data_IF_516851823349
#
_entry.id   IF_516851823349
#
_cell.length_a   1.000
_cell.length_b   1.000
_cell.length_c   1.000
_cell.angle_alpha   90.00
_cell.angle_beta   90.00
_cell.angle_gamma   90.00
#
_symmetry.space_group_name_H-M   'P 1'
#
loop_
_entity.id
_entity.type
_entity.pdbx_description
1 polymer ?
#
# COMPACT_ATOMS: atom_id res chain seq x y z
N UNK A 1 -2.90 -7.09 -12.71
CA UNK A 1 -1.69 -7.01 -12.81
C UNK A 1 -0.81 -6.12 -12.04
N UNK A 2 -1.43 -4.95 -11.69
CA UNK A 2 -0.99 -3.72 -10.72
C UNK A 2 -0.70 -4.42 -9.43
N UNK A 3 -1.55 -5.41 -8.72
CA UNK A 3 -1.35 -5.94 -7.59
C UNK A 3 -0.38 -6.91 -7.35
N UNK A 4 0.09 -7.86 -8.81
CA UNK A 4 1.00 -8.71 -8.63
C UNK A 4 2.77 -7.91 -9.12
N UNK A 5 2.65 -6.73 -9.57
CA UNK A 5 4.06 -5.58 -10.14
C UNK A 5 4.40 -5.45 -8.08
N UNK A 6 3.31 -4.98 -7.42
CA UNK A 6 3.36 -4.30 -5.97
C UNK A 6 3.73 -5.01 -4.88
N UNK A 7 3.46 -6.46 -5.68
CA UNK A 7 4.16 -8.02 -4.85
C UNK A 7 5.32 -8.03 -5.17
N UNK A 8 5.77 -8.10 -6.22
CA UNK A 8 7.20 -8.50 -6.62
C UNK A 8 8.08 -7.50 -6.06
N UNK A 9 7.93 -5.85 -6.12
CA UNK A 9 8.40 -5.14 -5.17
C UNK A 9 8.82 -5.26 -4.15
N UNK A 10 7.62 -6.08 -3.22
CA UNK A 10 7.62 -5.91 -1.61
C UNK A 10 8.23 -6.83 -1.36
N UNK A 11 8.44 -8.17 -2.00
CA UNK A 11 8.93 -9.68 -2.26
C UNK A 11 10.55 -8.90 -2.47
N UNK A 12 10.81 -8.81 -3.41
CA UNK A 12 12.98 -8.28 -3.53
C UNK A 12 12.92 -7.84 -2.24
N UNK A 13 12.35 -6.54 -2.09
CA UNK A 13 12.75 -5.21 -0.27
C UNK A 13 12.72 -6.59 0.59
N UNK A 14 11.93 -7.34 0.66
CA UNK A 14 11.97 -8.73 1.69
C UNK A 14 13.03 -9.50 2.06
N UNK A 15 13.28 -9.51 0.86
CA UNK A 15 14.69 -10.60 0.61
C UNK A 15 16.02 -9.64 0.70
N UNK A 16 15.82 -8.53 0.30
CA UNK A 16 17.48 -7.39 0.67
C UNK A 16 17.16 -6.92 1.92
N UNK A 17 16.79 -7.26 3.16
CA UNK A 17 17.11 -7.35 4.63
C UNK A 17 15.85 -6.20 4.72
N UNK A 18 15.28 -5.37 4.17
CA UNK A 18 14.19 -4.33 4.74
C UNK A 18 13.47 -4.72 6.14
N UNK A 19 13.44 -5.93 6.17
CA UNK A 19 13.01 -6.15 7.66
C UNK A 19 13.54 -6.24 8.75
N UNK A 20 14.76 -6.20 8.63
CA UNK A 20 15.81 -6.25 9.41
C UNK A 20 15.95 -5.32 10.48
N UNK A 21 15.78 -5.79 11.84
CA UNK A 21 15.28 -4.32 12.78
C UNK A 21 16.76 -3.00 12.57
N UNK A 22 17.98 -3.45 12.08
CA UNK A 22 18.83 -2.82 12.50
C UNK A 22 19.25 -2.19 10.76
N UNK A 23 18.65 -2.47 9.74
CA UNK A 23 18.77 -1.61 8.67
C UNK A 23 17.68 -0.53 8.29
N UNK A 24 18.37 0.38 8.00
CA UNK A 24 17.34 1.94 7.67
C UNK A 24 17.60 1.98 5.90
N UNK A 25 16.78 0.85 5.51
CA UNK A 25 16.58 0.94 3.90
C UNK A 25 16.22 2.28 3.15
N UNK A 26 14.96 2.67 3.55
CA UNK A 26 14.41 3.86 2.74
C UNK A 26 15.56 5.14 3.28
N UNK A 27 16.24 5.04 4.44
CA UNK A 27 17.10 6.21 4.59
C UNK A 27 18.13 5.78 3.60
N UNK A 28 18.75 4.78 3.39
CA UNK A 28 19.92 4.21 2.69
C UNK A 28 19.75 4.87 1.43
N UNK A 29 18.32 4.77 0.94
CA UNK A 29 17.74 4.96 -0.29
C UNK A 29 17.90 6.67 -0.53
N UNK A 30 17.31 7.49 0.53
CA UNK A 30 17.10 8.60 0.18
C UNK A 30 18.76 9.62 0.06
N UNK A 31 19.92 8.85 1.06
CA UNK A 31 21.30 9.11 1.25
C UNK A 31 21.97 9.03 -0.39
N UNK A 32 21.75 7.57 -0.58
CA UNK A 32 22.42 6.94 -2.20
C UNK A 32 21.82 8.18 -2.83
N UNK A 33 20.79 8.83 -3.44
CA UNK A 33 20.51 9.48 -3.95
C UNK A 33 20.54 10.53 -3.89
N UNK A 34 20.76 11.50 -2.83
CA UNK A 34 21.97 12.78 -2.49
C UNK A 34 22.94 12.64 -3.42
N UNK A 35 24.06 11.35 -3.14
CA UNK A 35 24.99 11.23 -3.33
C UNK A 35 25.53 11.08 -5.17
N UNK A 36 24.55 10.24 -5.41
CA UNK A 36 24.21 9.65 -6.58
C UNK A 36 23.15 10.35 -7.50
N UNK A 37 21.98 10.37 -7.58
CA UNK A 37 20.81 10.81 -8.50
C UNK A 37 20.67 11.94 -8.34
N UNK A 38 19.44 12.54 -8.56
CA UNK A 38 18.24 13.48 -8.21
C UNK A 38 17.54 13.41 -6.95
N UNK A 39 17.68 13.87 -6.02
CA UNK A 39 16.97 13.46 -4.73
C UNK A 39 15.50 14.27 -4.71
N UNK A 40 14.42 13.83 -4.17
CA UNK A 40 13.27 14.26 -3.86
C UNK A 40 13.37 15.69 -3.25
N UNK A 41 12.21 16.73 -3.33
CA UNK A 41 12.05 17.88 -2.76
C UNK A 41 12.29 18.13 -1.00
N UNK A 42 11.94 16.61 -0.50
CA UNK A 42 12.04 16.96 0.90
C UNK A 42 13.11 15.82 1.03
N UNK A 43 13.98 15.53 0.74
CA UNK A 43 14.91 14.59 0.82
C UNK A 43 16.33 15.28 1.97
N UNK A 44 16.55 15.95 1.70
CA UNK A 44 17.23 16.86 3.28
C UNK A 44 16.92 16.92 4.24
N UNK A 45 15.30 17.58 4.32
CA UNK A 45 14.67 17.78 4.86
C UNK A 45 14.31 16.72 6.05
N UNK A 46 14.00 15.61 5.42
CA UNK A 46 13.69 14.12 6.52
C UNK A 46 14.82 13.54 6.72
N UNK A 47 15.81 14.07 6.51
CA UNK A 47 17.16 13.31 6.96
C UNK A 47 17.92 14.04 7.84
N UNK A 48 17.20 14.96 8.52
CA UNK A 48 17.15 15.85 9.77
C UNK A 48 16.78 15.51 10.56
N UNK A 49 15.96 14.43 10.28
CA UNK A 49 15.04 13.41 11.48
C UNK A 49 15.92 12.12 12.30
N UNK A 50 16.63 12.46 13.67
CA UNK A 50 17.26 11.51 13.73
C UNK A 50 16.44 10.73 14.70
N UNK A 51 15.60 9.56 13.73
CA UNK A 51 14.66 8.81 14.81
C UNK A 51 14.66 7.22 14.33
N UNK A 52 15.27 6.30 14.71
CA UNK A 52 15.40 5.23 14.16
C UNK A 52 14.01 4.13 14.09
N UNK A 53 13.05 4.63 15.10
CA UNK A 53 11.50 4.24 14.49
C UNK A 53 11.12 4.72 13.59
N UNK A 54 11.06 6.31 13.54
CA UNK A 54 10.75 6.76 12.18
C UNK A 54 11.13 5.65 10.93
N UNK A 55 12.17 5.89 10.49
CA UNK A 55 13.35 5.29 9.63
C UNK A 55 12.45 3.69 9.63
N UNK A 56 12.64 2.99 10.52
CA UNK A 56 11.59 1.62 10.54
C UNK A 56 10.40 1.42 10.17
N UNK A 57 9.48 2.78 10.58
CA UNK A 57 7.99 2.70 10.60
C UNK A 57 8.16 2.93 8.84
N UNK A 58 9.04 3.54 7.94
CA UNK A 58 9.44 3.87 6.98
C UNK A 58 9.46 2.49 6.17
N UNK A 59 10.09 1.82 6.70
CA UNK A 59 10.51 0.52 5.68
C UNK A 59 9.42 -0.59 5.88
N UNK A 60 8.74 -1.04 7.09
CA UNK A 60 7.70 -1.36 7.07
C UNK A 60 6.31 -1.16 6.53
N UNK A 61 6.38 0.34 6.48
CA UNK A 61 5.34 0.64 5.40
C UNK A 61 5.20 0.09 4.10
N UNK A 62 6.38 0.60 3.44
CA UNK A 62 6.92 0.05 2.05
C UNK A 62 6.42 -0.91 2.00
N UNK A 63 6.87 -1.58 2.69
CA UNK A 63 6.65 -3.58 2.37
C UNK A 63 4.95 -3.62 2.80
N UNK A 64 4.47 -3.08 3.49
CA UNK A 64 3.02 -3.32 3.47
C UNK A 64 2.65 -2.87 2.72
N UNK A 65 2.52 -1.65 2.28
CA UNK A 65 1.65 -1.25 0.44
C UNK A 65 2.04 -1.81 -0.36
N UNK A 66 2.81 -1.94 -0.52
CA UNK A 66 3.70 -2.78 -1.87
C UNK A 66 2.95 -4.29 -1.38
N UNK A 67 3.17 -4.89 -0.63
CA UNK A 67 2.44 -6.25 -0.08
C UNK A 67 1.22 -6.51 -0.20
N UNK A 68 0.52 -5.54 0.39
CA UNK A 68 -0.99 -5.54 0.39
C UNK A 68 -2.19 -5.94 -0.41
N UNK A 69 -1.94 -5.43 -1.41
CA UNK A 69 -2.28 -5.09 -2.77
C UNK A 69 -2.85 -6.61 -3.28
N UNK A 70 -2.24 -7.32 -3.01
CA UNK A 70 -2.29 -8.85 -3.81
C UNK A 70 -3.34 -9.65 -2.89
N UNK A 71 -3.62 -9.05 -1.99
CA UNK A 71 -4.72 -10.00 -0.61
C UNK A 71 -5.53 -9.08 -1.18
N UNK A 72 -5.75 -7.75 -1.07
CA UNK A 72 -6.69 -6.85 -1.26
C UNK A 72 -7.46 -6.91 -2.04
N UNK A 73 -6.73 -7.75 -3.78
CA UNK A 73 -7.63 -7.81 -5.17
C UNK A 73 -8.84 -8.57 -4.73
N UNK A 74 -9.35 -9.66 -3.79
CA UNK A 74 -10.53 -10.41 -3.48
C UNK A 74 -11.18 -9.52 -2.91
N UNK A 75 -11.39 -8.67 -2.50
CA UNK A 75 -11.93 -8.04 -1.88
C UNK A 75 -12.10 -6.08 -2.43
N UNK A 76 -13.00 -6.00 -3.22
CA UNK A 76 -13.03 -4.94 -3.82
C UNK A 76 -13.17 -3.32 -3.33
N UNK A 77 -13.96 -3.50 -1.79
CA UNK A 77 -13.54 -2.18 -0.82
C UNK A 77 -12.13 -2.11 -0.40
N UNK A 78 -11.34 -3.12 0.04
CA UNK A 78 -9.80 -3.32 0.74
C UNK A 78 -8.73 -3.09 -0.52
N UNK A 79 -9.08 -3.50 -1.87
CA UNK A 79 -8.32 -3.16 -2.79
C UNK A 79 -8.60 -1.49 -3.18
N UNK A 80 -9.43 -0.63 -2.76
CA UNK A 80 -9.62 0.41 -3.27
C UNK A 80 -9.16 1.35 -1.93
N UNK A 81 -9.02 1.09 -0.98
CA UNK A 81 -8.47 1.29 0.38
C UNK A 81 -7.06 1.45 0.14
N UNK A 82 -6.62 -0.18 -0.41
CA UNK A 82 -5.29 -0.16 -0.70
C UNK A 82 -4.29 0.81 -2.06
N UNK A 83 -5.43 1.00 -3.12
CA UNK A 83 -5.37 2.30 -3.55
C UNK A 83 -5.08 3.38 -3.69
N UNK A 84 -5.71 4.19 -2.74
CA UNK A 84 -5.39 5.42 -1.57
C UNK A 84 -4.34 5.12 -0.98
N UNK A 85 -3.85 4.14 -0.14
CA UNK A 85 -2.55 4.18 0.62
C UNK A 85 -1.45 4.16 -0.33
N UNK A 86 -1.42 3.67 -1.61
CA UNK A 86 -0.45 3.29 -2.81
C UNK A 86 -0.22 4.65 -3.13
N UNK A 87 -1.56 5.30 -2.98
CA UNK A 87 -1.31 7.16 -4.29
C UNK A 87 -0.27 8.14 -2.96
N UNK A 88 -1.09 8.13 -1.35
CA UNK A 88 -0.19 8.56 -0.97
C UNK A 88 1.04 8.23 -0.73
N UNK A 89 1.20 6.69 -0.52
CA UNK A 89 2.99 6.47 -0.81
C UNK A 89 3.44 7.00 -2.16
N UNK A 90 3.11 6.78 -3.26
CA UNK A 90 3.75 7.35 -4.49
C UNK A 90 4.41 8.70 -4.09
N UNK A 91 3.16 9.85 -3.32
CA UNK A 91 3.60 10.85 -3.21
C UNK A 91 4.71 11.28 -2.19
N UNK A 92 4.56 10.51 -1.57
CA UNK A 92 5.65 10.34 -0.28
C UNK A 92 7.36 9.56 -0.88
N UNK A 93 7.01 8.94 -2.11
CA UNK A 93 8.51 8.72 -2.91
C UNK A 93 8.87 9.31 -3.66
N UNK A 94 7.59 10.51 -4.15
CA UNK A 94 8.30 11.38 -5.45
C UNK A 94 9.36 12.37 -4.18
N UNK A 95 8.19 12.89 -2.86
CA UNK A 95 8.45 13.58 -1.97
C UNK A 95 9.99 13.53 -1.32
N UNK A 96 10.47 12.04 -1.63
CA UNK A 96 11.66 11.84 -0.52
C UNK A 96 13.00 11.30 -1.87
N UNK A 97 12.22 11.00 -2.73
CA UNK A 97 12.90 10.20 -4.14
C UNK A 97 13.19 10.24 -5.21
N UNK A 98 11.99 11.73 -5.27
CA UNK A 98 11.81 12.20 -7.17
C UNK A 98 11.12 11.34 -7.77
N UNK A 99 11.29 10.19 -7.67
CA UNK A 99 10.51 9.42 -8.59
C UNK A 99 9.21 9.46 -8.59
N UNK A 100 8.88 9.59 -9.89
CA UNK A 100 7.46 10.15 -10.57
C UNK A 100 6.59 8.83 -11.07
N UNK A 101 5.53 8.32 -10.26
CA UNK A 101 4.33 7.96 -10.65
C UNK A 101 3.31 8.12 -11.76
N UNK A 102 3.26 9.46 -11.93
CA UNK A 102 2.10 10.29 -12.52
C UNK A 102 1.03 9.02 -13.38
N UNK A 103 1.66 8.13 -14.31
CA UNK A 103 0.72 7.21 -15.11
C UNK A 103 0.36 6.45 -14.18
N UNK A 104 0.68 5.80 -13.12
CA UNK A 104 -0.57 4.92 -12.09
C UNK A 104 -1.37 5.64 -11.77
N UNK A 105 -1.16 7.15 -11.15
CA UNK A 105 -2.48 7.61 -10.73
C UNK A 105 -3.75 7.73 -12.07
N UNK A 106 -3.58 7.33 -13.03
CA UNK A 106 -4.43 7.59 -14.21
C UNK A 106 -4.66 5.77 -13.97
N UNK A 107 -4.11 5.19 -13.88
CA UNK A 107 -4.62 3.85 -13.63
C UNK A 107 -5.54 3.62 -12.29
N UNK A 108 -4.88 4.31 -11.21
CA UNK A 108 -5.92 3.73 -10.15
C UNK A 108 -7.40 4.68 -10.28
N UNK A 109 -7.47 5.73 -10.56
CA UNK A 109 -8.96 6.14 -10.95
C UNK A 109 -9.94 5.40 -11.90
N UNK A 110 -9.15 4.80 -12.80
CA UNK A 110 -10.70 3.95 -12.95
C UNK A 110 -11.05 2.42 -12.40
N UNK A 111 -10.49 2.80 -11.18
CA UNK A 111 -10.98 1.83 -10.30
C UNK A 111 -11.95 2.55 -9.21
N UNK A 112 -12.64 3.82 -9.23
CA UNK A 112 -13.05 4.54 -8.60
C UNK A 112 -14.47 5.25 -9.67
N UNK A 113 -13.96 5.01 -10.71
CA UNK A 113 -15.67 5.65 -11.41
C UNK A 113 -16.59 4.70 -11.55
N UNK A 114 -16.57 3.74 -10.66
CA UNK A 114 -18.23 3.51 -10.10
C UNK A 114 -18.91 4.06 -9.14
N UNK A 115 -19.87 3.79 -9.21
CA UNK A 115 -21.17 4.49 -8.10
C UNK A 115 -20.65 4.07 -6.61
N UNK A 116 -20.53 4.98 -5.86
CA UNK A 116 -20.31 4.41 -4.95
C UNK A 116 -21.00 3.52 -3.85
N UNK A 117 -22.39 3.25 -4.07
CA UNK A 117 -22.65 2.25 -3.84
C UNK A 117 -22.63 0.84 -4.30
N UNK A 118 -21.88 0.84 -5.04
CA UNK A 118 -21.27 -0.64 -5.33
C UNK A 118 -19.77 -0.63 -5.26
N UNK A 119 -19.02 0.05 -3.89
CA UNK A 119 -17.84 0.00 -3.79
C UNK A 119 -17.53 -1.43 -2.64
N UNK A 120 -18.72 -1.74 -2.21
CA UNK A 120 -18.62 -2.65 -0.91
C UNK A 120 -18.80 -4.03 -1.32
N UNK A 121 -19.60 -4.40 -2.38
CA UNK A 121 -20.32 -5.24 -2.44
C UNK A 121 -20.37 -6.47 -1.57
N UNK A 122 -19.28 -6.77 -0.84
CA UNK A 122 -18.63 -7.91 0.18
C UNK A 122 -19.99 -7.55 1.41
N UNK A 123 -19.99 -6.40 2.10
CA UNK A 123 -20.64 -6.20 3.11
C UNK A 123 -22.30 -6.77 2.52
N UNK A 124 -22.70 -6.23 1.49
CA UNK A 124 -23.74 -6.60 1.13
C UNK A 124 -24.05 -8.03 1.06
N UNK A 125 -22.80 -8.89 0.20
CA UNK A 125 -23.11 -10.26 0.41
C UNK A 125 -23.05 -10.74 1.81
N UNK A 126 -22.28 -10.53 2.69
CA UNK A 126 -21.99 -10.95 4.46
C UNK A 126 -24.01 -10.53 4.92
N UNK A 127 -24.08 -9.21 4.92
CA UNK A 127 -25.47 -8.76 5.13
C UNK A 127 -26.78 -9.81 4.99
N UNK A 128 -26.39 -10.61 3.39
CA UNK A 128 -27.31 -11.24 2.73
C UNK A 128 -27.11 -12.89 3.46
N UNK A 129 -26.12 -13.21 3.73
CA UNK A 129 -25.45 -14.51 4.23
C UNK A 129 -26.26 -14.56 5.46
N UNK A 130 -25.84 -13.46 6.44
CA UNK A 130 -26.88 -13.12 7.95
C UNK A 130 -28.18 -13.14 8.24
N UNK A 131 -28.32 -12.82 7.29
CA UNK A 131 -30.43 -12.91 6.85
C UNK A 131 -30.84 -13.93 6.64
N UNK A 132 -30.28 -14.72 5.99
CA UNK A 132 -30.51 -15.97 5.53
C UNK A 132 -30.12 -16.91 6.53
N UNK A 133 -28.94 -17.14 7.10
CA UNK A 133 -29.01 -17.74 8.66
C UNK A 133 -30.07 -18.04 9.87
N UNK A 134 -30.23 -16.41 9.80
CA UNK A 134 -31.78 -16.02 10.83
C UNK A 134 -32.96 -16.61 10.16
N UNK A 135 -33.19 -17.05 8.84
CA UNK A 135 -34.65 -17.53 8.45
C UNK A 135 -34.43 -19.33 8.22
N UNK A 136 -33.45 -19.71 8.47
CA UNK A 136 -33.06 -21.14 8.88
C UNK A 136 -33.91 -21.65 9.74
N UNK A 137 -35.25 -22.40 9.36
CA UNK A 137 -35.84 -23.75 10.78
C UNK A 137 -34.93 -24.30 11.46
N UNK A 138 -35.24 -23.72 13.08
CA UNK A 138 -34.46 -24.32 13.51
C UNK A 138 -35.45 -26.24 13.69
N UNK A 139 -34.74 -27.19 12.92
CA UNK A 139 -35.15 -28.14 12.94
C UNK A 139 -35.25 -28.61 14.63
N UNK A 140 -35.93 -28.93 15.21
CA UNK A 140 -36.15 -29.27 16.48
C UNK A 140 -35.68 -31.02 16.56
N UNK A 141 -34.92 -31.07 16.60
CA UNK A 141 -34.84 -33.10 17.20
C UNK A 141 -35.90 -33.41 18.24
#
# INVERSE_FOLDING_TARGET
MIAFAFFTAAAIKAATGWLEPGIEATRYYIVSDLLYSDPGPMASWILGINSPLLWKFLDYSTLFVEGCLILAVFFPGLFRIGLVLASVFHVGVFLTLGISFEMHAFVYLGFFLLPFAKWFPEIELLRDMKSRRRRAPTIAS
#
